data_IF_554059775314
#
_entry.id   IF_554059775314
#
_cell.length_a   1.000
_cell.length_b   1.000
_cell.length_c   1.000
_cell.angle_alpha   90.00
_cell.angle_beta   90.00
_cell.angle_gamma   90.00
#
_symmetry.space_group_name_H-M   'P 1'
#
loop_
_entity.id
_entity.type
_entity.pdbx_description
1 polymer ?
#
# COMPACT_ATOMS: atom_id res chain seq x y z
N UNK A 1 6.84 -22.67 -7.60
CA UNK A 1 8.24 -21.37 -7.32
C UNK A 1 8.13 -20.75 -8.77
N UNK A 2 8.28 -19.35 -8.82
CA UNK A 2 8.59 -19.00 -9.76
C UNK A 2 9.98 -19.28 -10.64
N UNK A 3 9.56 -19.83 -11.79
CA UNK A 3 11.02 -20.42 -12.88
C UNK A 3 11.75 -19.01 -13.26
N UNK A 4 13.10 -19.18 -13.79
CA UNK A 4 13.61 -18.67 -14.59
C UNK A 4 12.89 -17.31 -15.49
N UNK A 5 12.07 -17.61 -16.35
CA UNK A 5 11.64 -16.68 -17.35
C UNK A 5 10.80 -16.00 -16.83
N UNK A 6 9.97 -16.38 -15.78
CA UNK A 6 9.21 -15.54 -14.76
C UNK A 6 9.55 -14.67 -13.46
N UNK A 7 10.84 -15.25 -13.39
CA UNK A 7 11.66 -13.82 -12.64
C UNK A 7 12.04 -12.84 -13.42
N UNK A 8 12.41 -13.18 -14.77
CA UNK A 8 12.86 -11.89 -15.60
C UNK A 8 11.98 -11.32 -15.98
N UNK A 9 10.47 -11.93 -16.96
CA UNK A 9 9.13 -10.91 -16.54
C UNK A 9 9.15 -9.91 -15.68
N UNK A 10 8.89 -10.81 -14.00
CA UNK A 10 8.99 -9.86 -13.23
C UNK A 10 9.90 -8.74 -13.04
N UNK A 11 11.03 -8.89 -13.24
CA UNK A 11 12.22 -7.63 -12.96
C UNK A 11 11.88 -7.33 -14.20
N UNK A 12 11.48 -7.31 -15.17
CA UNK A 12 10.91 -6.21 -16.52
C UNK A 12 9.50 -5.62 -15.82
N UNK A 13 8.61 -5.96 -15.10
CA UNK A 13 7.80 -4.92 -14.39
C UNK A 13 8.04 -4.55 -13.68
N UNK A 14 8.94 -4.69 -12.73
CA UNK A 14 9.60 -3.70 -11.58
C UNK A 14 10.18 -2.80 -11.96
N UNK A 15 10.90 -2.93 -13.01
CA UNK A 15 11.69 -1.79 -13.72
C UNK A 15 10.69 -0.46 -14.43
N UNK A 16 9.74 -1.44 -14.83
CA UNK A 16 8.88 -0.87 -15.86
C UNK A 16 7.77 -0.02 -14.56
N UNK A 17 7.48 -0.60 -13.49
CA UNK A 17 6.81 0.00 -12.35
C UNK A 17 7.59 1.01 -11.46
N UNK A 18 9.08 1.25 -11.49
CA UNK A 18 9.88 2.29 -11.06
C UNK A 18 9.83 3.32 -11.60
N UNK A 19 10.07 3.09 -13.02
CA UNK A 19 9.97 4.37 -14.19
C UNK A 19 8.22 4.88 -14.09
N UNK A 20 7.65 4.37 -13.77
CA UNK A 20 6.30 4.95 -13.89
C UNK A 20 5.83 5.85 -12.32
N UNK A 21 6.49 5.09 -11.13
CA UNK A 21 6.36 5.39 -9.82
C UNK A 21 7.26 6.96 -9.91
N UNK A 22 8.36 7.50 -10.61
CA UNK A 22 9.52 8.52 -10.67
C UNK A 22 8.70 9.39 -11.70
N UNK A 23 8.68 10.66 -11.35
CA UNK A 23 8.38 11.70 -12.28
C UNK A 23 8.93 12.34 -13.31
N UNK A 24 10.78 12.07 -12.63
CA UNK A 24 11.53 12.73 -13.71
C UNK A 24 12.08 11.61 -13.95
N UNK A 25 12.39 11.47 -15.10
CA UNK A 25 13.29 10.32 -15.82
C UNK A 25 14.81 10.34 -15.16
N UNK A 26 14.98 8.93 -15.16
CA UNK A 26 16.38 8.43 -14.68
C UNK A 26 17.36 9.33 -14.91
N UNK A 27 18.87 9.31 -14.69
CA UNK A 27 20.01 10.02 -15.11
C UNK A 27 21.06 8.36 -15.02
N UNK A 28 22.06 9.08 -15.76
CA UNK A 28 23.02 8.29 -15.57
C UNK A 28 23.77 8.18 -13.60
N UNK A 29 24.49 7.29 -13.49
CA UNK A 29 24.78 6.83 -12.42
C UNK A 29 23.78 7.33 -11.14
N UNK A 30 22.50 7.45 -11.52
CA UNK A 30 21.25 7.33 -10.55
C UNK A 30 21.62 6.62 -9.16
N UNK A 31 20.98 6.49 -8.00
CA UNK A 31 20.90 5.65 -7.43
C UNK A 31 19.96 4.36 -7.00
N UNK A 32 19.91 3.18 -7.92
CA UNK A 32 18.79 2.26 -7.14
C UNK A 32 18.98 1.36 -5.76
N UNK A 33 17.69 1.61 -5.00
CA UNK A 33 18.17 0.75 -3.39
C UNK A 33 17.41 -0.70 -3.97
N UNK A 34 18.10 -1.77 -3.95
CA UNK A 34 17.18 -2.64 -4.03
C UNK A 34 17.63 -3.23 -2.45
N UNK A 35 15.96 -3.72 -1.92
CA UNK A 35 16.09 -3.98 -0.56
C UNK A 35 15.38 -5.37 -0.83
N UNK A 36 15.43 -6.60 0.13
CA UNK A 36 15.03 -7.58 -0.28
C UNK A 36 15.40 -9.01 0.47
N UNK A 37 14.24 -9.32 0.50
CA UNK A 37 14.00 -11.08 1.95
C UNK A 37 15.00 -11.70 0.99
N UNK A 38 15.71 -12.99 2.06
CA UNK A 38 16.98 -14.51 1.40
C UNK A 38 15.84 -15.16 -0.09
N UNK A 39 14.59 -15.26 0.19
CA UNK A 39 13.86 -15.75 -0.62
C UNK A 39 13.78 -15.10 -1.86
N UNK A 40 13.77 -14.03 -2.07
CA UNK A 40 14.13 -12.99 -3.41
C UNK A 40 14.95 -12.64 -3.96
N UNK A 41 16.59 -13.52 -3.08
CA UNK A 41 17.94 -13.26 -3.78
C UNK A 41 17.91 -13.03 -5.56
N UNK A 42 17.20 -14.29 -6.22
CA UNK A 42 17.50 -15.01 -6.97
C UNK A 42 17.41 -13.39 -8.05
N UNK A 43 16.00 -12.94 -8.04
CA UNK A 43 15.35 -11.68 -8.97
C UNK A 43 16.06 -10.83 -8.38
N UNK A 44 16.96 -10.51 -6.73
CA UNK A 44 17.36 -9.15 -7.28
C UNK A 44 18.86 -9.22 -7.36
N UNK A 45 19.47 -10.42 -8.22
CA UNK A 45 20.53 -10.60 -8.65
C UNK A 45 20.31 -10.18 -10.15
N UNK A 46 19.13 -10.81 -10.78
CA UNK A 46 18.51 -9.84 -12.03
C UNK A 46 18.25 -8.61 -12.32
N UNK A 47 17.44 -8.52 -11.01
CA UNK A 47 17.33 -6.77 -10.83
C UNK A 47 18.59 -5.80 -10.95
N UNK A 48 19.87 -6.99 -10.59
CA UNK A 48 21.37 -5.79 -10.44
C UNK A 48 21.76 -5.14 -11.83
N UNK A 49 21.67 -6.88 -12.78
CA UNK A 49 22.53 -6.97 -13.84
C UNK A 49 21.85 -5.79 -14.56
N UNK A 50 19.95 -5.44 -15.00
CA UNK A 50 19.49 -4.90 -15.60
C UNK A 50 19.26 -3.51 -15.15
N UNK A 51 19.65 -3.22 -13.96
CA UNK A 51 19.89 -1.65 -13.09
C UNK A 51 21.33 -1.20 -13.75
N UNK A 52 22.36 -1.94 -14.09
CA UNK A 52 23.44 -1.64 -14.50
C UNK A 52 23.68 -1.58 -15.85
N UNK A 53 23.13 -2.27 -16.69
CA UNK A 53 22.84 -1.93 -18.18
C UNK A 53 22.00 -1.33 -18.23
N UNK A 54 21.35 -0.58 -17.73
CA UNK A 54 20.21 1.01 -17.88
C UNK A 54 21.88 1.72 -17.11
N UNK A 55 23.01 1.94 -16.93
CA UNK A 55 23.93 2.64 -16.46
C UNK A 55 23.83 3.40 -14.80
N UNK A 56 22.99 2.99 -14.03
CA UNK A 56 22.60 3.34 -12.86
C UNK A 56 23.24 2.55 -12.23
N UNK A 57 23.20 2.58 -10.65
CA UNK A 57 23.59 2.43 -9.59
C UNK A 57 23.26 1.52 -8.62
N UNK A 58 23.37 0.03 -8.53
CA UNK A 58 22.18 -0.58 -7.59
C UNK A 58 23.06 -0.68 -6.20
N UNK A 59 22.68 -0.44 -5.09
CA UNK A 59 22.64 -0.58 -4.00
C UNK A 59 21.64 -1.27 -3.34
N UNK A 60 22.55 -2.79 -2.80
CA UNK A 60 21.77 -4.04 -2.67
C UNK A 60 21.32 -4.15 -0.59
N UNK A 61 20.68 -4.16 -0.31
CA UNK A 61 20.29 -4.40 1.23
C UNK A 61 19.19 -5.35 1.59
N UNK A 62 20.02 -6.59 2.01
CA UNK A 62 19.22 -7.83 2.86
C UNK A 62 18.47 -7.47 3.50
N UNK A 63 17.41 -7.91 4.01
CA UNK A 63 15.85 -7.66 5.26
C UNK A 63 16.85 -8.27 6.27
N UNK A 64 16.36 -8.30 7.61
CA UNK A 64 16.94 -8.98 8.21
C UNK A 64 15.90 -10.51 8.80
N UNK A 65 16.49 -11.84 8.34
CA UNK A 65 15.69 -12.12 8.62
C UNK A 65 14.46 -12.55 9.87
N UNK A 66 14.00 -13.55 10.14
CA UNK A 66 12.58 -13.44 11.24
C UNK A 66 13.42 -13.84 12.55
N UNK A 67 13.99 -14.54 12.64
CA UNK A 67 14.98 -14.77 13.90
C UNK A 67 15.45 -13.14 14.01
N UNK A 68 16.76 -12.75 13.52
CA UNK A 68 17.46 -11.46 13.54
C UNK A 68 16.21 -10.76 14.40
N UNK A 69 15.34 -10.45 13.27
CA UNK A 69 14.14 -9.32 13.61
C UNK A 69 14.01 -9.46 15.32
N UNK A 70 13.44 -10.88 15.25
CA UNK A 70 12.84 -10.70 16.48
C UNK A 70 13.51 -10.59 17.65
N UNK A 71 15.01 -11.32 17.72
CA UNK A 71 16.18 -11.25 18.65
C UNK A 71 16.34 -9.38 19.19
N UNK A 72 16.61 -8.77 17.74
CA UNK A 72 16.53 -7.31 17.59
C UNK A 72 15.77 -6.40 18.23
N UNK A 73 13.96 -7.14 18.37
CA UNK A 73 13.14 -6.43 18.98
C UNK A 73 13.00 -7.05 20.78
N UNK A 74 13.23 -8.23 20.64
CA UNK A 74 13.44 -8.60 22.04
C UNK A 74 14.41 -8.06 23.16
N UNK A 75 15.97 -8.45 22.24
CA UNK A 75 17.19 -7.86 23.07
C UNK A 75 17.27 -6.55 23.20
N UNK A 76 17.01 -5.62 22.50
CA UNK A 76 17.47 -3.99 22.29
C UNK A 76 16.65 -3.05 23.68
N UNK A 77 17.79 -2.46 24.06
CA UNK A 77 17.58 -1.61 24.81
C UNK A 77 16.37 -0.27 24.01
N UNK A 78 16.23 0.69 24.77
CA UNK A 78 15.42 1.48 24.11
C UNK A 78 16.00 2.64 23.20
N UNK A 79 17.74 3.05 23.28
CA UNK A 79 18.74 3.54 22.79
C UNK A 79 18.90 3.06 21.70
N UNK A 80 19.00 1.66 21.87
CA UNK A 80 19.14 0.32 20.44
C UNK A 80 17.99 0.64 19.18
N UNK A 81 16.70 0.42 19.60
CA UNK A 81 15.18 0.51 19.10
C UNK A 81 15.64 1.68 18.53
N UNK A 82 15.80 3.30 18.88
CA UNK A 82 15.61 4.15 17.75
C UNK A 82 17.15 4.35 17.51
N UNK A 83 18.16 3.70 17.11
CA UNK A 83 19.42 4.08 16.63
C UNK A 83 19.50 3.82 15.23
N UNK A 84 19.78 5.38 14.39
CA UNK A 84 19.91 4.90 12.42
C UNK A 84 20.88 4.97 12.85
N UNK A 85 21.81 4.06 11.89
CA UNK A 85 23.34 4.05 11.98
C UNK A 85 24.13 5.43 11.08
N UNK A 86 25.10 5.58 11.21
CA UNK A 86 25.88 6.89 10.35
C UNK A 86 25.62 6.38 9.03
N UNK A 87 25.28 7.43 7.87
CA UNK A 87 25.56 7.34 7.22
C UNK A 87 24.34 6.85 5.76
N UNK A 88 22.94 6.22 7.25
CA UNK A 88 21.64 6.25 6.27
C UNK A 88 21.27 7.15 6.07
N UNK A 89 20.69 8.23 6.49
CA UNK A 89 20.12 9.49 6.00
C UNK A 89 20.56 10.32 5.15
N UNK A 90 21.73 10.08 4.67
CA UNK A 90 23.05 10.36 3.83
C UNK A 90 22.85 9.46 2.32
N UNK A 91 22.35 7.98 2.70
CA UNK A 91 22.19 7.17 1.52
C UNK A 91 20.37 7.95 1.11
N UNK A 92 19.87 7.80 2.09
CA UNK A 92 18.07 8.24 2.12
C UNK A 92 18.12 9.37 1.19
N UNK A 93 19.15 10.54 1.31
CA UNK A 93 18.84 11.82 1.09
C UNK A 93 19.59 11.72 -0.25
N UNK A 94 20.35 10.70 -1.09
CA UNK A 94 20.41 10.34 -2.28
C UNK A 94 20.05 9.33 -3.19
N UNK A 95 19.16 8.87 -2.75
CA UNK A 95 18.27 7.59 -3.45
C UNK A 95 17.75 8.56 -4.57
N UNK A 96 17.59 7.40 -5.82
CA UNK A 96 16.93 8.08 -6.70
C UNK A 96 15.42 7.02 -7.20
N UNK A 97 15.88 6.06 -6.93
CA UNK A 97 14.83 4.79 -6.71
C UNK A 97 15.14 3.77 -5.66
N UNK A 98 14.28 2.89 -5.27
CA UNK A 98 14.29 1.49 -4.18
C UNK A 98 12.86 0.87 -5.28
N UNK A 99 13.51 -0.26 -5.13
CA UNK A 99 12.74 -2.06 -5.28
C UNK A 99 12.51 -2.74 -4.29
N UNK A 100 11.42 -3.18 -3.59
CA UNK A 100 11.31 -3.80 -2.33
C UNK A 100 10.78 -5.14 -2.72
N UNK A 101 11.63 -6.06 -2.51
CA UNK A 101 11.07 -7.19 -3.06
C UNK A 101 11.08 -8.25 -1.39
N UNK A 102 9.22 -8.43 -1.33
CA UNK A 102 9.21 -9.16 -0.22
C UNK A 102 9.01 -10.67 -0.48
N UNK A 103 9.54 -11.81 0.78
CA UNK A 103 9.73 -13.15 0.38
C UNK A 103 9.40 -13.44 1.85
N UNK A 104 8.85 -13.03 2.95
CA UNK A 104 9.12 -13.17 4.29
C UNK A 104 9.17 -14.42 4.37
N UNK A 105 10.03 -15.10 5.48
CA UNK A 105 9.89 -16.13 6.43
C UNK A 105 9.12 -16.67 7.22
N UNK A 106 8.61 -15.68 8.02
CA UNK A 106 7.27 -15.69 8.70
C UNK A 106 6.76 -14.03 8.77
N UNK A 107 5.05 -14.09 9.11
CA UNK A 107 4.44 -12.72 9.03
C UNK A 107 4.24 -12.92 10.55
N UNK A 108 4.23 -13.82 11.87
CA UNK A 108 3.97 -13.89 13.12
C UNK A 108 4.97 -13.75 13.84
N UNK A 109 6.42 -13.88 13.60
CA UNK A 109 7.41 -14.43 14.36
C UNK A 109 7.48 -13.18 15.49
N UNK A 110 6.47 -11.80 15.75
CA UNK A 110 6.71 -10.79 16.17
C UNK A 110 5.22 -11.01 17.13
N UNK A 111 4.73 -11.44 17.35
CA UNK A 111 3.57 -11.93 18.01
C UNK A 111 3.40 -11.58 19.69
N UNK A 112 4.75 -12.05 20.07
CA UNK A 112 5.30 -12.15 21.68
C UNK A 112 5.35 -10.72 22.20
N UNK A 113 6.18 -10.34 20.62
CA UNK A 113 7.18 -8.10 21.42
C UNK A 113 5.66 -7.43 21.63
N UNK A 114 6.42 -6.53 22.78
CA UNK A 114 5.33 -5.92 23.28
C UNK A 114 4.99 -4.64 22.40
N UNK A 115 3.94 -4.68 21.75
CA UNK A 115 3.62 -3.59 20.74
C UNK A 115 4.13 -2.02 21.18
N UNK A 116 4.34 -1.86 21.86
CA UNK A 116 4.72 -0.25 21.63
C UNK A 116 6.51 -0.46 21.89
N UNK A 117 7.49 -1.22 21.96
CA UNK A 117 8.54 -1.60 21.17
C UNK A 117 8.38 -1.23 19.57
N UNK A 118 7.71 -2.05 18.89
CA UNK A 118 7.46 -2.06 17.43
C UNK A 118 7.21 -0.38 16.93
N UNK A 119 6.22 0.29 17.45
CA UNK A 119 5.70 1.44 17.73
C UNK A 119 6.71 2.63 18.07
N UNK A 120 7.39 2.66 18.87
CA UNK A 120 9.08 2.93 19.24
C UNK A 120 9.60 3.04 17.69
N UNK A 121 10.48 1.80 16.95
CA UNK A 121 10.97 1.54 16.18
C UNK A 121 10.22 2.35 14.92
N UNK A 122 8.94 2.41 14.75
CA UNK A 122 8.57 2.78 13.73
C UNK A 122 8.61 4.20 13.44
N UNK A 123 8.24 4.81 14.86
CA UNK A 123 8.21 6.10 14.48
C UNK A 123 9.43 6.67 14.83
N UNK A 124 10.97 5.84 14.88
CA UNK A 124 12.56 6.86 15.29
C UNK A 124 12.48 6.57 13.42
N UNK A 125 11.79 5.90 12.98
CA UNK A 125 12.16 5.81 11.06
C UNK A 125 11.40 6.85 10.65
N UNK A 126 10.44 7.18 11.07
CA UNK A 126 9.52 8.27 10.41
C UNK A 126 10.70 9.49 9.49
N UNK A 127 11.28 10.34 10.02
CA UNK A 127 12.50 10.87 9.84
C UNK A 127 13.14 10.15 8.04
N UNK A 128 13.48 9.23 8.21
CA UNK A 128 13.95 8.42 6.77
C UNK A 128 12.72 8.67 5.94
N UNK A 129 11.58 8.02 6.59
CA UNK A 129 10.50 8.28 5.57
C UNK A 129 10.37 9.45 5.18
N UNK A 130 10.07 10.01 5.72
CA UNK A 130 10.43 11.66 5.18
C UNK A 130 11.04 12.71 4.37
N UNK A 131 12.25 11.73 4.07
CA UNK A 131 13.47 12.62 3.55
C UNK A 131 12.85 11.52 2.02
N UNK A 132 12.47 10.54 2.15
CA UNK A 132 12.28 9.97 0.31
C UNK A 132 10.80 10.36 0.14
N UNK A 133 9.50 11.06 0.95
CA UNK A 133 8.26 11.25 0.59
C UNK A 133 8.84 12.81 -0.05
N UNK A 134 9.67 13.27 0.67
CA UNK A 134 10.09 14.89 0.21
C UNK A 134 10.72 14.83 -1.10
N UNK A 135 11.25 13.73 -1.43
CA UNK A 135 11.90 13.50 -3.02
C UNK A 135 10.95 13.10 -3.91
N UNK A 136 10.33 12.21 -3.25
CA UNK A 136 9.30 12.24 -4.27
C UNK A 136 8.47 12.61 -4.98
N UNK A 137 7.65 13.87 -3.78
CA UNK A 137 7.08 14.83 -4.30
C UNK A 137 7.66 15.66 -5.19
N UNK A 138 9.11 15.87 -4.78
CA UNK A 138 10.07 16.68 -6.33
C UNK A 138 10.09 15.98 -7.06
N UNK A 139 9.64 14.89 -7.62
CA UNK A 139 9.53 13.46 -8.67
C UNK A 139 11.25 13.15 -8.58
N UNK A 140 12.11 13.42 -7.84
CA UNK A 140 13.48 13.15 -7.62
C UNK A 140 13.52 11.71 -7.55
N UNK A 141 12.33 11.07 -6.74
CA UNK A 141 13.13 9.45 -6.07
C UNK A 141 11.40 9.07 -6.78
N UNK A 142 11.53 7.51 -6.71
CA UNK A 142 10.27 6.55 -7.25
C UNK A 142 10.91 4.77 -6.44
N UNK A 143 9.70 4.65 -6.07
CA UNK A 143 9.99 3.33 -5.59
C UNK A 143 8.67 2.30 -6.10
N UNK A 144 9.05 0.77 -6.23
CA UNK A 144 8.27 0.02 -6.36
C UNK A 144 8.37 -1.58 -5.33
N UNK A 145 7.33 -2.09 -5.06
CA UNK A 145 7.38 -3.12 -4.36
C UNK A 145 6.58 -4.66 -5.04
N UNK A 146 7.28 -5.73 -4.66
CA UNK A 146 6.70 -6.90 -5.65
C UNK A 146 6.30 -7.66 -3.78
N UNK A 147 6.17 -9.20 -4.19
CA UNK A 147 6.02 -10.25 -3.32
C UNK A 147 6.16 -11.65 -4.27
N UNK A 148 7.30 -12.23 -3.36
CA UNK A 148 7.29 -13.85 -4.38
C UNK A 148 7.22 -14.55 -3.06
N UNK A 149 6.10 -15.90 -3.83
CA UNK A 149 5.84 -16.62 -2.88
C UNK A 149 6.73 -17.66 -1.88
N UNK A 150 6.53 -17.43 -0.60
CA UNK A 150 6.70 -18.35 0.72
C UNK A 150 6.20 -19.82 1.42
N UNK A 151 6.52 -20.30 1.90
CA UNK A 151 5.85 -21.06 2.25
C UNK A 151 4.97 -20.76 3.50
N UNK A 152 5.32 -19.80 3.81
CA UNK A 152 4.74 -19.10 5.13
C UNK A 152 3.52 -18.69 4.67
N UNK A 153 3.90 -17.66 3.62
CA UNK A 153 2.53 -16.60 2.99
C UNK A 153 1.18 -17.68 2.26
N UNK A 154 2.20 -18.93 1.90
CA UNK A 154 0.82 -19.96 1.63
C UNK A 154 0.24 -20.34 2.64
N UNK A 155 0.50 -21.22 3.91
CA UNK A 155 0.14 -21.54 4.57
C UNK A 155 -0.39 -20.91 5.32
N UNK A 156 -0.18 -18.85 5.70
CA UNK A 156 -1.38 -18.35 6.30
C UNK A 156 -2.56 -17.97 4.93
N UNK A 157 -2.44 -18.19 4.11
CA UNK A 157 -3.37 -18.08 3.36
C UNK A 157 -4.48 -19.14 3.08
N UNK A 158 -3.92 -20.39 3.61
CA UNK A 158 -4.59 -21.76 3.24
C UNK A 158 -4.56 -22.63 1.90
N UNK A 159 -3.45 -21.76 1.11
CA UNK A 159 -3.16 -22.54 0.04
C UNK A 159 -1.87 -23.33 -0.10
N UNK A 160 -1.94 -23.93 -1.37
CA UNK A 160 -0.65 -24.76 -0.99
C UNK A 160 0.46 -23.74 -1.97
N UNK A 161 1.84 -23.65 -1.76
CA UNK A 161 3.00 -22.77 -2.75
C UNK A 161 2.76 -23.05 -4.31
N UNK A 162 2.64 -24.08 -4.51
CA UNK A 162 2.01 -23.91 -6.28
C UNK A 162 0.67 -22.78 -6.44
N UNK A 163 -0.50 -22.86 -6.01
CA UNK A 163 -1.71 -22.62 -5.71
C UNK A 163 -1.67 -20.78 -5.77
N UNK A 164 -0.61 -20.59 -4.48
CA UNK A 164 -0.23 -19.39 -4.01
C UNK A 164 0.72 -18.70 -4.92
N UNK A 165 1.78 -19.26 -5.53
CA UNK A 165 2.39 -19.14 -7.07
C UNK A 165 1.55 -18.88 -7.94
N UNK A 166 0.65 -19.38 -8.30
CA UNK A 166 -0.08 -19.30 -9.34
C UNK A 166 -0.96 -17.66 -9.01
N UNK A 167 -1.57 -17.49 -8.52
CA UNK A 167 -2.22 -16.13 -8.05
C UNK A 167 -0.69 -14.69 -8.38
N UNK A 168 0.54 -14.73 -7.75
CA UNK A 168 1.05 -14.74 -8.22
C UNK A 168 1.43 -14.19 -9.72
N UNK A 169 1.33 -15.49 -10.06
CA UNK A 169 1.35 -14.94 -11.69
C UNK A 169 1.06 -14.78 -12.70
N UNK A 170 -0.33 -14.18 -11.92
CA UNK A 170 -1.68 -14.02 -13.06
C UNK A 170 -1.58 -12.85 -12.72
N UNK A 171 -1.81 -12.50 -11.39
CA UNK A 171 -1.53 -11.09 -10.81
C UNK A 171 -0.64 -9.92 -11.69
N UNK A 172 0.62 -10.75 -11.41
CA UNK A 172 1.43 -9.94 -11.96
C UNK A 172 1.92 -9.66 -13.42
N UNK A 173 1.13 -10.61 -14.53
CA UNK A 173 0.66 -10.97 -15.53
C UNK A 173 2.09 -11.81 -16.42
N UNK A 174 3.12 -12.20 -15.33
CA UNK A 174 4.12 -13.11 -15.81
C UNK A 174 3.90 -14.30 -16.61
N UNK A 175 2.76 -15.18 -16.53
CA UNK A 175 2.48 -15.86 -17.83
C UNK A 175 2.23 -15.91 -19.23
N UNK A 176 2.29 -14.09 -18.92
CA UNK A 176 2.02 -13.75 -20.44
C UNK A 176 3.24 -13.05 -21.22
N UNK A 177 3.62 -13.09 -22.63
CA UNK A 177 5.11 -12.88 -23.62
C UNK A 177 5.46 -11.64 -22.95
N UNK A 178 4.77 -10.99 -23.25
CA UNK A 178 4.86 -9.07 -23.12
C UNK A 178 3.66 -8.87 -22.07
N UNK A 179 4.64 -9.13 -20.59
CA UNK A 179 3.67 -8.24 -19.60
C UNK A 179 3.65 -6.95 -18.85
N UNK A 180 4.58 -6.16 -19.84
CA UNK A 180 4.62 -4.94 -19.37
C UNK A 180 3.48 -4.32 -20.25
N UNK A 181 3.22 -5.00 -21.72
CA UNK A 181 2.11 -4.32 -22.58
C UNK A 181 1.01 -4.35 -21.84
N UNK A 182 0.91 -5.69 -21.13
CA UNK A 182 -0.64 -6.05 -20.36
C UNK A 182 -0.52 -4.86 -19.30
N UNK A 183 0.40 -4.63 -18.24
CA UNK A 183 0.12 -3.62 -17.74
C UNK A 183 0.22 -1.90 -17.88
N UNK A 184 0.68 -1.56 -19.27
CA UNK A 184 0.14 -0.43 -19.82
C UNK A 184 -1.29 -0.24 -20.20
N UNK A 185 -1.90 -1.72 -20.66
CA UNK A 185 -3.38 -1.77 -20.86
C UNK A 185 -4.26 -1.30 -19.78
N UNK A 186 -4.10 -2.21 -18.91
CA UNK A 186 -4.84 -1.95 -17.48
C UNK A 186 -4.56 -0.53 -17.27
N UNK A 187 -3.75 0.48 -16.99
CA UNK A 187 -2.43 1.69 -16.82
C UNK A 187 -3.52 2.52 -17.93
N UNK A 188 -4.09 2.62 -18.73
CA UNK A 188 -4.61 3.42 -19.68
C UNK A 188 -6.20 3.02 -19.39
N UNK A 189 -6.71 2.22 -19.17
CA UNK A 189 -7.80 1.74 -19.00
C UNK A 189 -8.50 2.15 -17.62
N UNK A 190 -7.67 2.09 -16.68
CA UNK A 190 -7.59 2.56 -15.21
C UNK A 190 -7.45 4.20 -15.20
N UNK A 191 -7.00 5.04 -16.56
CA UNK A 191 -7.03 6.31 -16.74
C UNK A 191 -7.90 6.92 -17.19
N UNK A 192 -8.88 5.96 -17.84
CA UNK A 192 -10.43 6.70 -18.01
C UNK A 192 -11.30 6.52 -16.86
N UNK A 193 -10.85 5.44 -16.07
CA UNK A 193 -12.04 5.70 -14.69
C UNK A 193 -11.31 7.10 -14.02
N UNK A 194 -10.23 7.12 -13.67
CA UNK A 194 -9.33 8.53 -13.15
C UNK A 194 -10.42 9.78 -13.81
N UNK A 195 -10.37 9.27 -14.60
CA UNK A 195 -10.23 11.03 -15.50
C UNK A 195 -11.85 11.29 -15.36
N UNK A 196 -12.90 9.82 -15.35
CA UNK A 196 -14.56 10.38 -14.94
C UNK A 196 -15.04 10.68 -13.28
N UNK A 197 -13.80 9.97 -12.68
CA UNK A 197 -14.29 10.05 -11.07
C UNK A 197 -14.03 11.32 -10.64
N UNK A 198 -12.75 12.34 -11.53
CA UNK A 198 -12.23 13.20 -11.20
C UNK A 198 -12.25 14.42 -11.65
N UNK A 199 -13.61 14.34 -12.70
CA UNK A 199 -14.60 15.55 -13.12
C UNK A 199 -15.23 15.34 -12.32
N UNK A 200 -16.11 14.42 -11.33
CA UNK A 200 -17.12 14.76 -10.20
C UNK A 200 -16.75 15.84 -9.37
N UNK A 201 -17.61 17.07 -9.01
CA UNK A 201 -17.60 17.70 -8.26
C UNK A 201 -18.19 16.94 -6.79
N UNK A 202 -17.59 16.33 -5.79
CA UNK A 202 -18.33 15.65 -4.78
C UNK A 202 -18.30 15.98 -3.57
N UNK A 203 -19.46 15.66 -2.70
CA UNK A 203 -19.16 16.62 -1.57
C UNK A 203 -18.89 15.36 -0.29
N UNK A 204 -19.65 13.91 -0.43
CA UNK A 204 -19.03 12.84 0.14
C UNK A 204 -19.25 11.69 -0.77
N UNK A 205 -18.81 10.62 -0.15
CA UNK A 205 -18.86 9.02 -0.79
C UNK A 205 -20.07 8.62 0.52
N UNK A 206 -20.73 8.03 -0.09
CA UNK A 206 -21.69 6.78 1.06
C UNK A 206 -21.14 5.64 0.38
N UNK A 207 -20.62 4.40 1.38
CA UNK A 207 -19.95 3.47 0.96
C UNK A 207 -20.85 2.12 1.93
N UNK A 208 -21.60 1.28 1.03
CA UNK A 208 -22.93 0.57 2.25
C UNK A 208 -22.82 -1.20 1.33
N UNK A 209 -22.75 -1.30 2.56
CA UNK A 209 -22.38 -3.36 2.61
C UNK A 209 -23.38 -3.58 3.73
N UNK A 210 -23.69 -4.96 4.10
CA UNK A 210 -24.06 -5.91 5.00
C UNK A 210 -23.43 -4.93 6.56
N UNK A 211 -22.40 -4.96 6.51
CA UNK A 211 -21.48 -4.47 7.80
C UNK A 211 -20.91 -3.34 7.64
N UNK A 212 -21.14 -2.25 6.48
CA UNK A 212 -20.57 -1.21 6.02
C UNK A 212 -21.58 -0.01 6.09
N UNK A 213 -21.79 1.16 6.98
CA UNK A 213 -22.47 2.68 6.85
C UNK A 213 -21.84 3.38 6.53
N UNK A 214 -20.31 4.16 5.67
CA UNK A 214 -19.54 4.86 5.82
C UNK A 214 -19.77 5.75 5.13
N UNK A 215 -19.46 7.30 5.60
CA UNK A 215 -19.02 8.37 4.98
C UNK A 215 -18.00 8.86 4.80
N UNK A 216 -17.40 9.29 3.66
CA UNK A 216 -16.15 9.97 3.03
C UNK A 216 -16.09 11.26 2.89
N UNK A 217 -15.39 11.89 3.56
CA UNK A 217 -15.64 13.38 2.38
C UNK A 217 -14.04 13.50 1.46
N UNK A 218 -14.36 13.63 0.23
CA UNK A 218 -12.43 13.82 -0.08
C UNK A 218 -11.85 14.81 0.02
N UNK A 219 -12.54 16.02 0.29
CA UNK A 219 -11.65 17.22 0.96
C UNK A 219 -11.46 18.43 -0.76
N UNK A 220 -10.91 19.06 -0.25
CA UNK A 220 -10.65 19.90 -1.37
C UNK A 220 -9.10 19.84 -2.04
N UNK A 221 -9.67 20.28 -3.32
CA UNK A 221 -8.31 20.00 -3.95
C UNK A 221 -7.56 18.55 -4.18
N UNK A 222 -8.68 17.76 -3.84
CA UNK A 222 -8.38 16.42 -3.85
C UNK A 222 -8.41 15.18 -5.36
N UNK A 223 -7.58 14.07 -5.78
CA UNK A 223 -7.88 13.44 -6.80
C UNK A 223 -7.74 12.29 -6.76
N UNK A 224 -8.42 11.43 -7.51
CA UNK A 224 -8.07 9.88 -7.24
C UNK A 224 -6.98 9.77 -8.33
N UNK A 225 -6.17 8.71 -7.36
CA UNK A 225 -4.89 8.09 -8.22
C UNK A 225 -5.09 6.38 -8.33
N UNK A 226 -3.94 6.09 -8.62
CA UNK A 226 -3.76 4.69 -8.56
C UNK A 226 -3.26 4.12 -9.40
N UNK A 227 -2.63 2.78 -9.56
CA UNK A 227 -1.91 2.23 -10.90
C UNK A 227 -0.72 2.81 -11.30
N UNK A 228 0.16 3.29 -9.93
CA UNK A 228 1.07 4.68 -10.51
C UNK A 228 2.58 3.70 -10.75
N UNK A 229 2.58 2.17 -10.51
CA UNK A 229 3.72 1.59 -10.74
C UNK A 229 4.54 1.30 -8.74
N UNK A 230 3.92 2.12 -8.13
CA UNK A 230 4.44 1.53 -6.90
C UNK A 230 4.61 0.38 -6.26
N UNK A 231 3.09 -0.42 -6.59
CA UNK A 231 2.78 -1.72 -6.20
C UNK A 231 2.35 -2.51 -7.21
N UNK A 232 3.31 -3.61 -7.43
CA UNK A 232 3.12 -4.74 -8.15
C UNK A 232 2.77 -5.87 -7.47
N UNK A 233 1.26 -6.16 -7.91
CA UNK A 233 0.30 -5.79 -8.52
C UNK A 233 -0.03 -4.42 -7.46
N UNK A 234 -0.76 -3.61 -8.43
CA UNK A 234 -1.65 -2.51 -8.14
C UNK A 234 -2.97 -2.63 -9.01
N UNK A 235 -3.76 -2.59 -8.68
CA UNK A 235 -5.68 -3.04 -9.35
C UNK A 235 -6.38 -1.62 -8.79
N UNK A 236 -6.08 -0.55 -7.37
CA UNK A 236 -6.81 0.38 -7.02
C UNK A 236 -6.82 1.32 -7.38
N UNK A 237 -8.03 1.93 -7.30
CA UNK A 237 -7.83 4.08 -7.66
C UNK A 237 -8.80 4.16 -6.02
N UNK A 238 -7.52 5.33 -5.35
CA UNK A 238 -7.76 5.62 -4.19
C UNK A 238 -7.78 7.23 -4.25
N UNK A 239 -8.10 7.63 -3.05
CA UNK A 239 -7.53 9.06 -2.59
C UNK A 239 -7.24 9.72 -1.26
N UNK A 240 -6.60 10.56 -0.91
CA UNK A 240 -6.45 10.56 0.44
C UNK A 240 -7.85 11.81 1.30
N UNK A 241 -8.71 11.38 2.06
CA UNK A 241 -9.62 11.95 2.29
C UNK A 241 -9.25 13.10 2.92
N UNK A 242 -10.20 13.81 3.01
CA UNK A 242 -10.26 15.05 4.72
C UNK A 242 -10.69 14.16 5.62
N UNK A 243 -9.63 13.58 6.61
CA UNK A 243 -10.26 12.81 7.76
C UNK A 243 -11.29 12.72 8.73
N UNK A 244 -11.72 14.53 8.43
CA UNK A 244 -12.21 15.35 9.54
C UNK A 244 -14.15 15.29 9.02
N UNK A 245 -14.23 14.79 7.78
CA UNK A 245 -14.94 14.53 7.47
C UNK A 245 -15.86 12.56 7.19
N UNK A 246 -14.85 12.16 8.07
CA UNK A 246 -15.05 10.63 8.12
C UNK A 246 -16.25 10.27 9.19
N UNK A 247 -17.40 9.62 8.64
CA UNK A 247 -18.30 9.24 9.79
C UNK A 247 -18.89 7.87 9.19
N UNK A 248 -19.29 7.08 10.57
CA UNK A 248 -20.42 6.00 10.04
C UNK A 248 -18.95 4.64 10.72
N UNK A 249 -19.87 3.60 10.12
CA UNK A 249 -19.03 2.19 10.50
C UNK A 249 -18.32 2.03 8.92
N UNK A 250 -17.14 1.51 9.66
CA UNK A 250 -16.67 0.39 8.51
C UNK A 250 -16.33 -1.16 9.06
N UNK A 251 -16.00 -1.99 8.46
CA UNK A 251 -15.81 -3.39 8.61
C UNK A 251 -14.90 -4.01 7.86
N UNK A 252 -13.69 -5.17 8.18
CA UNK A 252 -12.96 -5.41 7.84
C UNK A 252 -13.37 -6.76 7.78
N UNK A 253 -13.76 -7.37 6.76
CA UNK A 253 -13.64 -9.05 6.83
C UNK A 253 -12.37 -9.53 6.10
N UNK A 254 -11.86 -9.00 5.48
CA UNK A 254 -10.45 -9.78 5.33
C UNK A 254 -9.28 -9.76 6.52
N UNK A 255 -8.76 -10.99 6.64
CA UNK A 255 -7.62 -10.56 7.85
C UNK A 255 -6.80 -9.83 7.59
N UNK A 256 -5.78 -9.50 8.35
CA UNK A 256 -4.12 -8.43 7.97
C UNK A 256 -3.40 -8.87 9.37
N UNK A 257 -2.19 -9.14 8.32
CA UNK A 257 -0.67 -9.71 9.40
C UNK A 257 -0.49 -8.40 9.21
N UNK A 258 0.15 -7.94 9.73
CA UNK A 258 1.15 -6.91 10.52
C UNK A 258 1.98 -6.87 11.53
N UNK A 259 3.34 -6.40 11.21
CA UNK A 259 4.42 -6.75 12.17
C UNK A 259 4.08 -7.95 13.16
N UNK A 260 3.94 -9.03 12.29
CA UNK A 260 4.10 -10.37 12.97
C UNK A 260 3.28 -10.47 13.99
N UNK A 261 1.91 -9.75 13.99
CA UNK A 261 0.69 -9.86 14.41
C UNK A 261 -0.75 -10.47 13.44
N UNK A 262 -1.78 -11.02 13.71
CA UNK A 262 -2.60 -11.39 13.45
C UNK A 262 -3.74 -10.37 14.07
N UNK A 263 -4.86 -10.15 12.72
CA UNK A 263 -5.99 -9.59 13.26
C UNK A 263 -6.77 -9.72 12.02
N UNK A 264 -8.31 -9.73 12.85
CA UNK A 264 -9.20 -9.85 11.95
C UNK A 264 -11.16 -9.91 12.79
N UNK A 265 -11.02 -9.67 11.88
CA UNK A 265 -12.76 -8.93 11.95
C UNK A 265 -13.09 -7.19 12.39
N UNK A 266 -11.86 -6.58 12.04
CA UNK A 266 -11.94 -5.22 12.49
C UNK A 266 -13.33 -4.06 12.26
N UNK A 267 -14.11 -4.06 13.21
CA UNK A 267 -14.81 -3.08 13.28
C UNK A 267 -14.79 -1.91 13.89
N UNK A 268 -14.68 -1.00 12.81
CA UNK A 268 -14.43 1.03 13.47
C UNK A 268 -15.54 1.67 13.57
N UNK A 269 -16.06 2.20 14.74
CA UNK A 269 -17.40 3.70 14.32
C UNK A 269 -16.26 4.48 14.15
N UNK A 270 -16.62 5.71 13.29
CA UNK A 270 -15.85 6.86 13.23
C UNK A 270 -17.07 7.86 13.44
N UNK A 271 -16.59 8.80 14.04
CA UNK A 271 -17.29 10.09 14.64
C UNK A 271 -16.35 11.46 14.50
N UNK A 272 -16.53 12.00 13.79
CA UNK A 272 -16.14 13.77 13.32
C UNK A 272 -14.03 13.49 13.13
N UNK A 273 -14.36 12.38 12.01
CA UNK A 273 -13.39 11.86 11.54
C UNK A 273 -11.77 10.71 12.49
N UNK A 274 -12.54 10.57 13.74
CA UNK A 274 -11.46 10.12 13.94
C UNK A 274 -12.27 8.46 14.54
N UNK A 275 -11.85 7.57 14.53
CA UNK A 275 -12.17 5.75 15.11
C UNK A 275 -12.26 6.34 16.74
N UNK A 276 -13.53 6.11 17.04
CA UNK A 276 -13.71 6.29 18.72
C UNK A 276 -14.26 5.14 19.35
N UNK A 277 -14.48 3.87 18.36
CA UNK A 277 -14.68 2.62 18.37
C UNK A 277 -13.81 1.53 17.81
N UNK A 278 -13.38 0.63 18.51
CA UNK A 278 -12.05 0.10 17.73
C UNK A 278 -12.55 -2.00 18.30
N UNK A 279 -12.98 -2.56 17.93
CA UNK A 279 -13.74 -3.79 17.99
C UNK A 279 -13.02 -4.81 16.68
N UNK A 280 -12.29 -6.05 17.61
CA UNK A 280 -11.63 -7.01 16.41
C UNK A 280 -11.73 -8.52 16.96
N UNK A 281 -12.47 -8.81 16.18
CA UNK A 281 -12.51 -10.72 16.89
C UNK A 281 -11.00 -11.30 17.29
N UNK A 282 -10.28 -11.33 16.79
CA UNK A 282 -8.77 -11.07 16.59
C UNK A 282 -7.78 -10.23 16.82
N UNK A 283 -6.66 -10.06 17.85
CA UNK A 283 -5.99 -9.14 17.76
C UNK A 283 -6.18 -7.56 18.36
N UNK A 284 -7.44 -7.72 18.97
CA UNK A 284 -8.10 -6.52 19.75
C UNK A 284 -6.67 -5.30 20.38
N UNK A 285 -6.42 -5.81 21.46
CA UNK A 285 -5.04 -5.45 22.29
C UNK A 285 -4.20 -4.52 20.93
N UNK A 286 -3.69 -5.21 19.86
CA UNK A 286 -2.68 -5.03 18.96
C UNK A 286 -3.67 -3.58 18.02
N UNK A 287 -4.09 -3.77 17.74
CA UNK A 287 -4.83 -3.13 16.75
C UNK A 287 -4.96 -1.79 17.72
N UNK A 288 -5.73 -2.04 18.99
CA UNK A 288 -5.85 -1.01 19.67
C UNK A 288 -4.48 -0.12 19.75
N UNK A 289 -3.27 -0.62 20.53
CA UNK A 289 -2.00 -0.14 20.17
C UNK A 289 -1.60 0.61 19.49
N UNK A 290 -1.48 0.07 18.13
CA UNK A 290 -1.18 0.47 17.24
C UNK A 290 -2.03 1.88 17.12
N UNK A 291 -3.53 1.82 16.83
CA UNK A 291 -4.49 3.38 16.27
C UNK A 291 -4.11 4.29 18.18
N UNK A 292 -3.08 4.10 18.70
CA UNK A 292 -2.88 5.11 19.49
C UNK A 292 -1.49 5.32 19.68
N UNK A 293 -0.59 5.20 18.80
CA UNK A 293 0.65 5.19 18.89
C UNK A 293 0.81 6.81 18.21
N UNK A 294 -0.14 7.39 17.67
CA UNK A 294 0.27 8.72 17.98
C UNK A 294 -1.15 9.38 17.28
N UNK A 295 -0.93 10.89 17.08
CA UNK A 295 -2.47 12.01 17.43
C UNK A 295 -3.02 11.35 15.97
N UNK A 296 -2.52 10.77 14.74
CA UNK A 296 -3.06 10.21 13.29
C UNK A 296 -3.49 8.83 13.13
N UNK A 297 -2.90 8.26 14.24
CA UNK A 297 -3.20 6.42 13.56
C UNK A 297 -4.64 6.16 13.70
N UNK A 298 -5.41 6.53 14.34
CA UNK A 298 -6.84 6.67 14.23
C UNK A 298 -7.71 7.19 13.11
N UNK A 299 -7.06 7.81 12.22
CA UNK A 299 -7.76 8.52 11.09
C UNK A 299 -7.04 8.09 9.99
N UNK A 300 -8.38 8.30 9.19
CA UNK A 300 -8.76 7.81 7.75
C UNK A 300 -7.44 8.54 6.91
N UNK A 301 -6.70 7.57 6.72
CA UNK A 301 -5.28 8.23 5.58
C UNK A 301 -6.07 8.11 3.67
N UNK A 302 -6.88 6.85 3.85
CA UNK A 302 -6.87 6.73 2.31
C UNK A 302 -8.12 5.83 2.30
N UNK A 303 -8.96 6.12 1.09
CA UNK A 303 -9.85 5.23 1.08
C UNK A 303 -10.25 5.14 -0.61
N UNK A 304 -10.18 3.90 -0.66
CA UNK A 304 -9.87 2.91 -1.95
C UNK A 304 -11.02 2.10 -2.25
N UNK A 305 -10.84 1.87 -4.09
CA UNK A 305 -11.97 0.80 -4.36
C UNK A 305 -11.23 0.01 -5.40
N UNK A 306 -11.36 -1.26 -5.89
CA UNK A 306 -10.60 -2.30 -6.61
C UNK A 306 -11.47 -2.72 -7.14
N UNK A 307 -11.23 -3.08 -8.82
CA UNK A 307 -12.22 -2.70 -9.80
C UNK A 307 -12.07 -4.66 -10.64
N UNK A 308 -12.75 -5.53 -10.32
CA UNK A 308 -12.66 -6.86 -10.51
C UNK A 308 -12.33 -6.99 -11.68
N UNK A 309 -12.93 -5.97 -12.88
CA UNK A 309 -12.02 -6.40 -13.99
C UNK A 309 -10.57 -6.55 -14.30
N UNK A 310 -10.24 -5.82 -13.57
CA UNK A 310 -8.18 -5.31 -13.75
C UNK A 310 -7.94 -6.19 -12.64
N UNK A 311 -8.22 -6.28 -11.32
CA UNK A 311 -7.36 -7.69 -10.54
C UNK A 311 -7.65 -8.96 -10.86
N UNK A 312 -6.59 -9.78 -10.93
CA UNK A 312 -6.91 -11.44 -11.43
C UNK A 312 -6.66 -12.08 -9.65
N UNK A 313 -6.69 -11.57 -8.50
CA UNK A 313 -6.45 -11.67 -6.99
C UNK A 313 -7.96 -12.42 -6.99
N UNK A 314 -8.31 -13.59 -6.47
CA UNK A 314 -9.16 -14.43 -5.98
C UNK A 314 -9.22 -15.33 -5.05
N UNK A 315 -7.95 -14.93 -4.55
CA UNK A 315 -7.68 -15.87 -2.74
C UNK A 315 -7.57 -14.65 -2.20
N UNK A 316 -7.80 -14.94 -1.12
CA UNK A 316 -6.91 -14.48 0.40
C UNK A 316 -5.39 -14.98 0.03
N UNK A 317 -4.53 -13.72 0.78
CA UNK A 317 -3.22 -13.99 0.32
C UNK A 317 -1.90 -13.92 1.57
N UNK A 318 -3.17 -13.75 2.61
CA UNK A 318 -2.71 -13.26 3.76
C UNK A 318 -1.39 -11.92 3.39
N UNK A 319 -1.49 -11.54 2.93
CA UNK A 319 -0.71 -10.05 2.35
C UNK A 319 -1.27 -9.05 2.19
N UNK A 320 -1.16 -7.85 2.75
CA UNK A 320 -1.76 -6.89 2.42
C UNK A 320 -1.93 -6.15 0.51
N UNK A 321 -0.40 -6.00 -0.08
CA UNK A 321 -0.28 -5.62 -1.11
C UNK A 321 -1.12 -6.63 -2.11
N UNK A 322 -1.70 -7.77 -2.51
CA UNK A 322 -2.82 -8.67 -2.75
C UNK A 322 -4.26 -8.09 -2.31
N UNK A 323 -4.28 -8.13 -1.15
CA UNK A 323 -5.89 -8.70 -0.09
C UNK A 323 -6.01 -7.06 -0.56
N UNK A 324 -5.39 -6.29 -0.57
CA UNK A 324 -5.91 -4.84 -0.56
C UNK A 324 -6.28 -4.47 -2.34
N UNK A 325 -6.02 -5.15 -3.72
CA UNK A 325 -5.89 -5.46 -4.39
C UNK A 325 -6.82 -6.85 -5.04
N UNK A 326 -7.60 -7.47 -3.72
CA UNK A 326 -8.14 -8.34 -4.42
C UNK A 326 -9.33 -8.19 -5.09
N UNK A 327 -9.70 -8.91 -6.49
CA UNK A 327 -10.64 -8.54 -7.14
C UNK A 327 -12.10 -9.73 -7.17
N UNK A 328 -11.88 -11.05 -6.69
CA UNK A 328 -12.91 -11.64 -6.32
C UNK A 328 -14.62 -11.27 -7.04
N UNK A 329 -15.27 -11.54 -6.37
CA UNK A 329 -16.92 -11.71 -6.94
C UNK A 329 -17.00 -10.31 -6.55
N UNK A 330 -17.07 -9.20 -6.05
CA UNK A 330 -17.34 -8.19 -5.64
C UNK A 330 -15.99 -6.98 -5.47
N UNK A 331 -15.47 -7.35 -6.31
CA UNK A 331 -13.90 -6.31 -5.77
C UNK A 331 -13.73 -6.10 -4.26
N UNK A 332 -13.38 -5.09 -3.42
CA UNK A 332 -13.22 -4.49 -2.72
C UNK A 332 -12.88 -2.87 -2.66
N UNK A 333 -13.29 -2.81 -1.20
CA UNK A 333 -13.22 -1.03 -0.89
C UNK A 333 -12.24 -2.23 0.51
N UNK A 334 -11.18 -0.87 0.69
CA UNK A 334 -10.28 -0.54 1.78
C UNK A 334 -10.09 0.65 2.39
N UNK A 335 -9.90 1.18 3.34
CA UNK A 335 -9.54 2.50 3.97
C UNK A 335 -8.10 2.34 4.93
N UNK A 336 -7.64 2.58 4.53
CA UNK A 336 -6.02 2.78 5.28
C UNK A 336 -6.66 3.85 6.69
N UNK A 337 -6.07 3.10 7.73
CA UNK A 337 -5.64 4.22 8.51
C UNK A 337 -3.89 5.01 8.80
N UNK A 338 -4.23 5.81 9.17
CA UNK A 338 -2.92 6.87 8.98
C UNK A 338 -3.00 7.73 8.11
N UNK A 339 -1.58 7.80 8.17
CA UNK A 339 -1.33 8.58 7.03
C UNK A 339 -1.67 8.82 5.83
N UNK A 340 -1.78 9.95 5.55
CA UNK A 340 -2.11 10.58 4.20
C UNK A 340 -1.15 10.54 2.60
N UNK A 341 -1.48 10.34 1.47
CA UNK A 341 -0.67 10.47 0.44
C UNK A 341 -0.88 11.90 -0.38
N UNK A 342 0.14 12.69 -0.25
CA UNK A 342 0.27 13.97 -0.92
C UNK A 342 0.00 14.19 -2.14
N UNK A 343 0.24 13.26 -2.59
CA UNK A 343 0.04 12.80 -4.28
C UNK A 343 -1.41 12.82 -4.98
N UNK A 344 -2.32 13.01 -4.17
CA UNK A 344 -3.44 12.85 -4.30
C UNK A 344 -4.31 14.23 -4.25
N UNK A 345 -3.23 15.24 -3.73
CA UNK A 345 -3.62 16.68 -4.39
C UNK A 345 -3.65 17.13 -5.84
N UNK A 346 -3.97 17.69 -5.93
CA UNK A 346 -4.78 18.37 -7.78
C UNK A 346 -3.85 19.05 -7.96
N UNK A 347 -2.88 20.40 -7.08
CA UNK A 347 -1.95 20.81 -7.48
C UNK A 347 -0.37 19.84 -6.93
N UNK A 348 0.52 21.02 -7.72
CA UNK A 348 2.00 20.56 -6.93
C UNK A 348 2.07 19.84 -5.71
N UNK A 349 2.51 18.59 -5.22
CA UNK A 349 2.76 18.06 -3.83
C UNK A 349 3.83 18.78 -3.33
N UNK A 350 4.75 19.16 -4.11
CA UNK A 350 6.09 19.15 -3.63
C UNK A 350 6.09 21.31 -2.93
N UNK A 351 4.81 21.76 -2.75
CA UNK A 351 4.58 23.00 -2.57
C UNK A 351 3.62 23.15 -1.31
N UNK A 352 3.08 21.70 -0.92
CA UNK A 352 2.53 21.82 0.48
C UNK A 352 3.64 21.86 1.57
N UNK A 353 3.32 22.95 2.40
CA UNK A 353 3.53 22.85 3.63
C UNK A 353 3.02 21.98 4.42
N UNK A 354 3.63 21.78 5.49
CA UNK A 354 2.75 21.02 6.80
C UNK A 354 1.54 21.96 7.34
N UNK A 355 1.34 23.27 7.54
CA UNK A 355 0.40 23.67 7.68
C UNK A 355 -0.76 23.99 6.32
N UNK A 356 -0.40 23.62 5.19
CA UNK A 356 -1.38 23.85 4.37
C UNK A 356 -1.97 21.95 4.26
N UNK A 357 -1.05 21.02 4.63
CA UNK A 357 -1.44 19.69 4.43
C UNK A 357 -2.56 19.67 5.51
N UNK A 358 -2.25 20.24 6.76
CA UNK A 358 -3.82 20.49 8.07
C UNK A 358 -4.20 21.04 7.45
N UNK A 359 -4.49 21.92 7.08
CA UNK A 359 -5.96 22.66 6.66
C UNK A 359 -6.34 22.04 5.50
N UNK A 360 -6.10 21.71 4.83
CA UNK A 360 -6.30 20.84 3.91
C UNK A 360 -7.14 19.44 4.37
N UNK A 361 -7.24 18.81 5.77
CA UNK A 361 -7.27 17.71 6.22
C UNK A 361 -6.68 16.62 6.03
N UNK A 362 -5.32 16.96 5.29
CA UNK A 362 -4.73 15.35 5.27
C UNK A 362 -4.13 15.08 6.85
N UNK A 363 -4.11 13.85 6.78
CA UNK A 363 -3.28 12.84 8.22
C UNK A 363 -1.71 13.10 7.91
N UNK A 364 -0.86 13.12 9.01
CA UNK A 364 -0.36 13.09 9.28
C UNK A 364 0.13 11.68 10.56
N UNK A 365 0.17 10.47 10.58
CA UNK A 365 1.01 9.64 11.12
C UNK A 365 2.17 9.21 10.75
N UNK A 366 2.82 8.09 11.72
CA UNK A 366 3.76 7.19 11.75
C UNK A 366 3.06 5.85 11.38
N UNK A 367 2.04 5.53 11.03
CA UNK A 367 0.81 4.21 10.58
C UNK A 367 0.12 4.68 9.46
N UNK A 368 0.14 3.26 8.99
CA UNK A 368 -0.12 3.53 7.32
C UNK A 368 -0.79 2.09 7.22
N UNK A 369 -2.36 1.71 7.97
CA UNK A 369 -2.63 0.25 7.64
C UNK A 369 -3.82 -0.11 6.90
N UNK A 370 -3.76 -0.80 5.64
CA UNK A 370 -5.18 -0.94 4.87
C UNK A 370 -5.81 -2.00 5.84
N UNK A 371 -7.04 -1.84 5.80
CA UNK A 371 -7.88 -2.93 6.11
C UNK A 371 -8.96 -3.18 5.14
N UNK A 372 -9.33 -4.08 4.75
CA UNK A 372 -10.16 -4.47 3.39
C UNK A 372 -11.19 -5.23 3.62
N UNK A 373 -12.31 -4.44 2.99
CA UNK A 373 -13.57 -5.24 2.61
C UNK A 373 -13.74 -5.75 1.92
N UNK A 374 -14.26 -6.79 1.23
CA UNK A 374 -14.95 -7.39 0.08
C UNK A 374 -16.14 -8.11 -0.05
N UNK A 375 -17.12 -7.70 0.80
CA UNK A 375 -18.74 -7.89 0.50
C UNK A 375 -19.14 -7.29 -0.71
N UNK A 376 -20.58 -7.50 -0.99
CA UNK A 376 -21.28 -6.87 -1.77
C UNK A 376 -21.28 -5.66 -1.17
N UNK A 377 -20.83 -4.72 -1.99
CA UNK A 377 -21.19 -3.04 -1.78
C UNK A 377 -21.40 -2.64 -2.75
N UNK A 378 -22.29 -1.09 -2.19
CA UNK A 378 -22.57 0.11 -3.22
C UNK A 378 -21.62 1.58 -2.86
N UNK A 379 -21.17 1.92 -3.93
CA UNK A 379 -20.73 3.54 -3.21
C UNK A 379 -21.06 4.48 -4.24
N UNK A 380 -22.21 5.53 -3.45
CA UNK A 380 -22.88 6.71 -4.12
C UNK A 380 -21.74 7.90 -3.38
N UNK A 381 -21.42 8.36 -5.19
CA UNK A 381 -21.30 10.07 -4.59
C UNK A 381 -21.94 10.92 -4.98
N UNK A 382 -22.32 11.59 -3.81
CA UNK A 382 -23.29 12.66 -3.34
C UNK A 382 -22.51 13.98 -3.65
N UNK A 383 -23.17 14.37 -4.84
CA UNK A 383 -22.47 16.37 -5.53
C UNK A 383 -22.27 17.18 -5.04
N UNK A 384 -22.23 18.30 -5.33
CA UNK A 384 -22.59 19.41 -4.87
C UNK A 384 -23.73 20.23 -4.82
N UNK A 385 -24.00 19.61 -6.22
CA UNK A 385 -25.42 20.17 -6.95
C UNK A 385 -26.48 19.42 -6.28
N UNK A 386 -26.29 18.76 -5.24
CA UNK A 386 -27.27 17.76 -4.52
C UNK A 386 -27.51 16.43 -5.33
N UNK A 387 -27.19 16.50 -6.30
CA UNK A 387 -27.19 14.73 -7.18
C UNK A 387 -26.65 13.85 -6.62
N UNK A 388 -27.32 12.81 -7.07
CA UNK A 388 -26.22 11.41 -6.58
C UNK A 388 -25.87 10.74 -7.39
N UNK A 389 -24.95 10.12 -7.50
CA UNK A 389 -24.46 8.88 -8.75
C UNK A 389 -23.34 7.38 -8.30
N UNK A 390 -24.17 6.85 -8.36
CA UNK A 390 -23.70 5.09 -7.77
C UNK A 390 -22.07 5.25 -8.66
N UNK A 391 -21.11 5.28 -8.03
CA UNK A 391 -19.74 5.45 -8.56
C UNK A 391 -19.22 3.83 -9.16
N UNK A 392 -19.23 2.82 -7.75
CA UNK A 392 -18.84 1.96 -7.78
C UNK A 392 -19.86 0.81 -7.02
N UNK A 393 -20.58 -0.83 -8.01
CA UNK A 393 -21.26 -1.58 -7.46
C UNK A 393 -20.70 -2.95 -8.24
N UNK A 394 -21.66 -3.97 -7.55
CA UNK A 394 -20.88 -5.08 -7.93
C UNK A 394 -19.43 -5.54 -8.44
N UNK A 395 -18.76 -5.26 -7.75
CA UNK A 395 -17.35 -4.71 -7.91
C UNK A 395 -16.75 -4.02 -8.98
N UNK A 396 -17.07 -3.00 -9.20
CA UNK A 396 -16.48 -2.66 -10.85
C UNK A 396 -17.31 -0.98 -10.78
N UNK A 397 -16.28 -0.11 -11.18
CA UNK A 397 -16.81 1.33 -11.17
C UNK A 397 -17.41 1.12 -12.01
N UNK A 398 -19.15 2.15 -11.74
CA UNK A 398 -20.13 2.40 -13.00
C UNK A 398 -19.84 2.72 -14.64
N UNK A 399 -18.57 3.36 -14.98
CA UNK A 399 -17.83 4.21 -16.21
C UNK A 399 -17.00 2.65 -16.65
N UNK A 400 -17.47 1.98 -18.52
CA UNK A 400 -16.33 1.08 -18.48
C UNK A 400 -15.09 1.39 -18.92
N UNK A 401 -14.00 0.65 -18.68
CA UNK A 401 -13.14 0.83 -18.80
C UNK A 401 -12.00 1.59 -20.34
#
# INVERSE_FOLDING_TARGET
>A
MLNEKQLERYAQVLLWGLDKARKKKFKQNDIVLIRYHLGAFRLSEILEAKILQMGLMPVQRLNPTATMEKNFFELSNNKQLIFIPPGEKELYANLNGAIFLFCPESITHLANIPPIKIGQFTRSRKQLRNILDTRDERGQFGWTLCMLPSDELAKHAGLSLETYSQQIIKACFLNRKDPVAQWQNVYENAHKIKKWLNGLSVSYYHVESNNIDLYVQPGEHRKWIGLSGHNIPSFELFLSPDWRGTKGVFFADQPSYRSGNYVEGVRLEFQRGAAVKIEAKSGQAFIQEQLSMDKGANKVGEFSLTDRRFSKISRFMANTLFDENFGGRHGNCHIALGSSYSDTYQGDPSKLTKERKKELGFNDSALHWDLVNTEKKRVTAHLKSKDQIVIYENGQFSVSP
#
